data_IF_417563039444
#
_entry.id   IF_417563039444
#
_cell.length_a   1.000
_cell.length_b   1.000
_cell.length_c   1.000
_cell.angle_alpha   90.00
_cell.angle_beta   90.00
_cell.angle_gamma   90.00
#
_symmetry.space_group_name_H-M   'P 1'
#
loop_
_entity.id
_entity.type
_entity.pdbx_description
1 polymer ?
#
# COMPACT_ATOMS: atom_id res chain seq x y z
N UNK A 1 -22.33 -21.79 -12.70
CA UNK A 1 -21.17 -20.62 -12.72
C UNK A 1 -19.88 -21.26 -13.29
N UNK A 2 -19.85 -22.82 -13.03
CA UNK A 2 -18.89 -23.42 -13.86
C UNK A 2 -19.08 -23.79 -15.51
N UNK A 3 -20.48 -23.77 -15.47
CA UNK A 3 -20.78 -23.73 -17.24
C UNK A 3 -20.11 -23.13 -18.16
N UNK A 4 -20.82 -21.97 -17.22
CA UNK A 4 -20.20 -20.93 -18.54
C UNK A 4 -18.74 -20.35 -18.60
N UNK A 5 -18.21 -21.05 -17.44
CA UNK A 5 -16.59 -20.80 -18.03
C UNK A 5 -15.81 -21.81 -18.87
N UNK A 6 -16.50 -23.04 -18.54
CA UNK A 6 -15.93 -24.22 -19.52
C UNK A 6 -16.70 -23.72 -21.17
N UNK A 7 -17.78 -23.29 -21.34
CA UNK A 7 -18.30 -23.38 -22.65
C UNK A 7 -17.91 -21.61 -23.04
N UNK A 8 -17.39 -20.42 -22.35
CA UNK A 8 -17.01 -19.82 -22.96
C UNK A 8 -15.51 -19.02 -23.32
N UNK A 9 -14.99 -19.61 -21.89
CA UNK A 9 -13.62 -19.29 -21.88
C UNK A 9 -12.62 -20.54 -21.96
N UNK A 10 -12.74 -21.55 -22.42
CA UNK A 10 -12.51 -22.89 -22.52
C UNK A 10 -10.90 -22.99 -22.37
N UNK A 11 -10.54 -21.78 -23.73
CA UNK A 11 -8.92 -21.52 -23.87
C UNK A 11 -8.29 -21.00 -23.08
N UNK A 12 -8.65 -20.52 -22.23
CA UNK A 12 -8.20 -18.99 -21.10
C UNK A 12 -7.15 -20.46 -20.38
N UNK A 13 -6.28 -20.62 -20.04
CA UNK A 13 -5.17 -21.08 -19.22
C UNK A 13 -5.82 -20.70 -17.56
N UNK A 14 -6.02 -21.87 -16.85
CA UNK A 14 -6.18 -21.76 -14.99
C UNK A 14 -5.20 -20.34 -14.77
N UNK A 15 -5.51 -19.68 -13.99
CA UNK A 15 -4.80 -19.28 -13.01
C UNK A 15 -4.16 -17.37 -13.06
N UNK A 16 -3.95 -16.41 -12.20
CA UNK A 16 -4.05 -15.09 -12.21
C UNK A 16 -5.33 -14.42 -12.29
N UNK A 17 -6.50 -14.93 -12.11
CA UNK A 17 -8.04 -14.10 -12.84
C UNK A 17 -8.14 -14.34 -14.07
N UNK A 18 -7.45 -14.90 -15.19
CA UNK A 18 -7.39 -14.55 -16.66
C UNK A 18 -8.94 -15.04 -17.06
N UNK A 19 -9.28 -15.92 -16.05
CA UNK A 19 -10.78 -16.82 -16.44
C UNK A 19 -11.94 -15.31 -16.38
N UNK A 20 -11.63 -14.79 -15.08
CA UNK A 20 -12.91 -14.02 -14.58
C UNK A 20 -12.35 -13.21 -15.19
N UNK A 21 -11.56 -12.47 -15.82
CA UNK A 21 -11.49 -11.52 -17.09
C UNK A 21 -11.80 -11.65 -18.29
N UNK A 22 -12.15 -13.03 -18.61
CA UNK A 22 -12.72 -13.23 -19.93
C UNK A 22 -14.10 -13.26 -19.90
N UNK A 23 -14.60 -13.63 -18.42
CA UNK A 23 -16.01 -13.46 -18.39
C UNK A 23 -16.54 -12.27 -17.36
N UNK A 24 -15.73 -11.30 -17.46
CA UNK A 24 -15.91 -9.83 -17.42
C UNK A 24 -16.26 -8.94 -18.71
N UNK A 25 -15.19 -9.52 -19.52
CA UNK A 25 -15.48 -9.07 -21.41
C UNK A 25 -16.15 -9.52 -21.43
N UNK A 26 -17.31 -10.53 -21.81
CA UNK A 26 -18.58 -11.24 -22.17
C UNK A 26 -19.43 -10.45 -21.26
N UNK A 27 -19.18 -9.81 -20.12
CA UNK A 27 -20.55 -9.49 -19.04
C UNK A 27 -20.41 -7.57 -20.17
N UNK A 28 -19.60 -7.43 -20.54
CA UNK A 28 -19.41 -5.77 -20.94
C UNK A 28 -19.84 -5.97 -22.85
N UNK A 29 -19.25 -7.13 -23.56
CA UNK A 29 -20.19 -7.07 -24.78
C UNK A 29 -21.38 -7.72 -25.13
N UNK A 30 -21.67 -9.11 -24.29
CA UNK A 30 -22.65 -9.78 -24.86
C UNK A 30 -23.09 -10.51 -23.88
N UNK A 31 -23.60 -9.78 -22.89
CA UNK A 31 -24.57 -10.19 -21.73
C UNK A 31 -24.91 -11.26 -21.65
N UNK A 32 -26.17 -11.27 -22.99
CA UNK A 32 -26.97 -12.51 -23.24
C UNK A 32 -26.42 -13.67 -23.91
N UNK A 33 -24.96 -14.10 -23.34
CA UNK A 33 -24.45 -15.53 -23.59
C UNK A 33 -24.07 -15.67 -22.16
N UNK A 34 -24.00 -15.15 -21.35
CA UNK A 34 -24.12 -15.64 -19.95
C UNK A 34 -25.24 -16.18 -19.15
N UNK A 35 -25.21 -17.02 -18.54
CA UNK A 35 -26.62 -17.71 -17.98
C UNK A 35 -26.89 -16.12 -16.70
N UNK A 36 -28.09 -16.38 -16.52
CA UNK A 36 -28.95 -15.40 -15.40
C UNK A 36 -27.88 -15.54 -14.15
N UNK A 37 -28.14 -16.70 -13.75
CA UNK A 37 -27.43 -16.72 -12.40
C UNK A 37 -25.32 -16.43 -12.45
N UNK A 38 -25.08 -16.75 -13.55
CA UNK A 38 -23.74 -16.42 -13.61
C UNK A 38 -23.29 -14.80 -13.81
N UNK A 39 -24.31 -14.21 -14.75
CA UNK A 39 -24.34 -12.71 -14.52
C UNK A 39 -24.78 -11.61 -13.35
N UNK A 40 -25.32 -12.49 -12.76
CA UNK A 40 -25.90 -11.87 -11.34
C UNK A 40 -24.53 -11.50 -10.38
N UNK A 41 -23.93 -12.83 -10.27
CA UNK A 41 -22.98 -13.44 -9.17
C UNK A 41 -21.71 -12.87 -9.36
N UNK A 42 -21.62 -12.86 -11.05
CA UNK A 42 -20.10 -11.80 -11.86
C UNK A 42 -20.38 -9.70 -11.06
N UNK A 43 -21.69 -9.53 -11.65
CA UNK A 43 -21.77 -8.28 -11.26
C UNK A 43 -21.78 -7.84 -9.61
N UNK A 44 -22.14 -8.67 -8.95
CA UNK A 44 -21.99 -8.63 -7.27
C UNK A 44 -20.37 -8.55 -7.08
N UNK A 45 -19.62 -9.63 -7.20
CA UNK A 45 -18.14 -9.29 -7.57
C UNK A 45 -17.56 -8.10 -7.74
N UNK A 46 -17.67 -7.50 -9.29
CA UNK A 46 -17.00 -6.74 -9.69
C UNK A 46 -17.89 -5.23 -9.19
N UNK A 47 -18.59 -5.18 -8.56
CA UNK A 47 -19.06 -3.74 -7.60
C UNK A 47 -18.63 -4.17 -6.38
N UNK A 48 -18.28 -5.52 -5.30
CA UNK A 48 -17.53 -5.39 -4.36
C UNK A 48 -15.80 -5.07 -5.14
N UNK A 49 -15.51 -5.57 -5.63
CA UNK A 49 -14.08 -5.00 -6.07
C UNK A 49 -13.94 -3.80 -6.44
N UNK A 50 -14.88 -3.13 -7.05
CA UNK A 50 -14.79 -1.73 -7.19
C UNK A 50 -14.92 -0.34 -6.19
N UNK A 51 -15.84 -1.16 -4.98
CA UNK A 51 -15.90 -0.67 -4.06
C UNK A 51 -14.32 -0.74 -3.06
N UNK A 52 -14.03 -1.92 -2.50
CA UNK A 52 -12.89 -2.65 -2.22
C UNK A 52 -11.60 -1.20 -2.86
N UNK A 53 -11.65 -1.64 -4.24
CA UNK A 53 -10.31 -0.21 -5.37
C UNK A 53 -10.87 0.96 -4.81
N UNK A 54 -12.07 1.36 -4.08
CA UNK A 54 -12.41 2.91 -3.75
C UNK A 54 -12.00 3.04 -2.37
N UNK A 55 -12.09 1.95 -1.45
CA UNK A 55 -11.98 1.72 -0.04
C UNK A 55 -10.62 1.52 0.08
N UNK A 56 -9.89 1.20 -0.87
CA UNK A 56 -8.48 0.62 -0.57
C UNK A 56 -7.72 1.45 0.46
N UNK A 57 -7.06 2.10 1.11
CA UNK A 57 -5.87 2.60 1.63
C UNK A 57 -4.98 2.59 0.53
N UNK A 58 -4.57 3.45 -0.13
CA UNK A 58 -3.56 3.70 -1.23
C UNK A 58 -2.51 3.04 -0.28
N UNK A 59 -1.83 2.27 -0.68
CA UNK A 59 -0.72 1.84 -0.26
C UNK A 59 0.51 1.97 -0.65
N UNK A 60 0.47 3.30 -1.67
CA UNK A 60 1.66 3.88 -2.46
C UNK A 60 2.25 5.07 -1.50
N UNK A 61 3.66 4.76 -1.40
CA UNK A 61 4.37 6.17 -0.84
C UNK A 61 4.21 7.22 -1.30
N UNK A 62 3.28 7.27 -2.76
CA UNK A 62 3.06 8.68 -2.88
C UNK A 62 1.69 9.35 -2.15
N UNK A 63 0.89 8.28 -1.88
CA UNK A 63 -0.51 9.24 -1.14
C UNK A 63 0.10 9.51 0.37
N UNK A 64 0.69 8.64 0.85
CA UNK A 64 1.64 8.91 2.57
C UNK A 64 2.16 9.84 2.18
N UNK A 65 2.91 10.55 1.18
CA UNK A 65 3.56 12.18 1.23
C UNK A 65 2.11 12.96 0.83
N UNK A 66 0.94 12.65 0.26
CA UNK A 66 -0.50 13.17 0.22
C UNK A 66 -1.09 13.74 1.82
N UNK A 67 -1.19 12.23 2.55
CA UNK A 67 -1.38 12.15 3.68
C UNK A 67 -0.82 13.50 4.78
N UNK A 68 0.44 13.31 4.37
CA UNK A 68 1.56 13.65 5.18
C UNK A 68 1.28 15.45 4.53
N UNK A 69 1.17 15.91 3.58
CA UNK A 69 0.69 16.83 2.95
C UNK A 69 -0.79 17.55 3.68
N UNK A 70 -1.57 16.90 3.52
CA UNK A 70 -2.82 16.94 4.08
C UNK A 70 -3.17 17.34 5.41
N UNK A 71 -2.29 16.95 6.20
CA UNK A 71 -2.37 16.84 7.97
C UNK A 71 -1.32 18.63 7.85
N UNK A 72 -2.24 18.88 8.99
CA UNK A 72 -2.17 20.63 9.37
C UNK A 72 -0.38 20.58 10.36
N UNK A 73 -0.36 18.95 10.38
CA UNK A 73 0.67 18.57 11.31
C UNK A 73 2.66 18.34 10.76
N UNK A 74 1.74 18.77 9.43
CA UNK A 74 3.86 18.50 8.56
C UNK A 74 5.02 18.96 9.07
N UNK A 75 5.01 19.93 9.89
CA UNK A 75 6.09 20.61 11.02
C UNK A 75 5.94 19.89 12.46
N UNK A 76 5.15 18.62 12.84
CA UNK A 76 5.23 17.96 13.38
C UNK A 76 6.41 16.87 13.46
N UNK A 77 6.07 16.44 11.71
CA UNK A 77 7.25 14.82 11.96
C UNK A 77 8.25 15.70 11.88
N UNK A 78 8.31 16.36 10.91
CA UNK A 78 9.69 17.00 10.81
C UNK A 78 10.44 17.17 12.39
N UNK A 79 9.51 18.32 12.88
CA UNK A 79 9.84 18.48 14.01
C UNK A 79 10.66 17.18 15.11
N UNK A 80 10.10 15.94 15.04
CA UNK A 80 10.13 14.98 15.20
C UNK A 80 11.68 14.57 15.18
N UNK A 81 11.87 14.55 14.00
CA UNK A 81 12.97 13.96 13.18
C UNK A 81 14.22 14.78 13.08
N UNK A 82 13.61 16.24 13.38
CA UNK A 82 15.12 16.66 13.53
C UNK A 82 15.48 17.16 14.97
N UNK A 83 14.59 16.98 15.74
CA UNK A 83 14.76 16.70 17.18
C UNK A 83 15.70 15.33 17.41
N UNK A 84 14.99 14.10 17.21
CA UNK A 84 16.13 13.01 17.62
C UNK A 84 17.27 12.93 16.61
N UNK A 85 17.43 13.77 15.94
CA UNK A 85 18.89 13.52 15.09
C UNK A 85 19.52 14.53 15.93
N UNK A 86 19.19 15.97 16.27
CA UNK A 86 19.62 16.85 17.10
C UNK A 86 19.96 16.53 18.57
N UNK A 87 19.04 15.56 19.10
CA UNK A 87 19.78 14.97 20.52
C UNK A 87 20.96 13.83 20.30
N UNK A 88 20.83 13.14 18.71
CA UNK A 88 21.87 12.12 18.94
C UNK A 88 22.93 12.93 18.75
N UNK A 89 23.06 13.85 18.07
CA UNK A 89 24.01 14.52 17.43
C UNK A 89 24.92 15.72 18.93
N UNK A 90 23.74 15.82 19.83
CA UNK A 90 24.51 17.00 21.15
C UNK A 90 24.68 15.47 22.09
N UNK A 91 24.55 14.41 22.31
CA UNK A 91 24.89 13.48 22.87
C UNK A 91 26.33 13.03 22.53
N UNK A 92 26.04 12.64 20.85
CA UNK A 92 27.17 12.04 20.34
C UNK A 92 28.73 13.01 20.45
N UNK A 93 28.25 14.33 20.63
CA UNK A 93 29.66 15.16 20.58
C UNK A 93 29.89 15.51 21.68
N UNK A 94 28.56 15.96 23.33
CA UNK A 94 29.36 16.11 24.01
C UNK A 94 29.52 14.63 25.01
N UNK A 95 29.59 13.40 24.66
CA UNK A 95 30.31 12.48 25.17
C UNK A 95 31.67 12.24 24.40
N UNK A 96 31.57 12.56 23.59
CA UNK A 96 32.59 12.60 22.83
C UNK A 96 33.59 13.26 22.81
N UNK A 97 33.64 14.83 23.53
CA UNK A 97 34.21 16.12 24.01
C UNK A 97 34.33 15.70 25.09
N UNK A 98 33.11 15.02 26.61
CA UNK A 98 33.93 15.42 27.74
C UNK A 98 34.86 13.86 27.86
N UNK A 99 34.48 12.94 27.20
CA UNK A 99 35.51 11.85 27.49
C UNK A 99 36.89 11.63 26.93
N UNK A 100 37.37 12.83 26.03
CA UNK A 100 38.17 13.49 26.03
C UNK A 100 39.06 13.85 26.62
N UNK A 101 38.15 15.43 27.69
CA UNK A 101 39.13 15.57 28.42
C UNK A 101 39.13 14.88 30.02
N UNK A 102 38.14 14.28 30.67
CA UNK A 102 37.37 13.47 31.23
C UNK A 102 38.88 12.30 31.15
N UNK A 103 39.46 11.63 30.08
CA UNK A 103 40.78 10.80 29.71
C UNK A 103 41.94 11.69 29.99
N UNK A 104 41.55 13.10 29.89
CA UNK A 104 43.05 14.13 29.42
C UNK A 104 43.86 14.07 30.75
N UNK A 105 42.31 14.35 31.62
CA UNK A 105 42.62 14.78 33.29
C UNK A 105 42.91 13.35 33.92
N UNK A 106 42.51 12.40 34.02
CA UNK A 106 42.70 10.55 34.38
C UNK A 106 44.36 10.58 34.31
N UNK A 107 44.80 11.32 32.90
CA UNK A 107 46.28 10.61 32.32
C UNK A 107 47.57 11.68 33.00
N UNK A 108 46.95 13.02 33.83
CA UNK A 108 47.92 14.10 34.21
C UNK A 108 47.66 13.95 35.36
N UNK A 109 47.54 12.59 36.18
CA UNK A 109 47.13 12.33 37.69
C UNK A 109 48.28 11.14 37.73
#
# INVERSE_FOLDING_TARGET
MPEDLIHLCKTVAQGQGRQMSCLLAYLESEENLLSRNCREMLKRRKDLWEYAAKVAPAESFGELYEQISQSPSRNYFFAILFTVVGIIFIVGLSCGRVTKRVRAELKNK
#
